data_IF_644432681910
#
_entry.id   IF_644432681910
#
_cell.length_a   1.000
_cell.length_b   1.000
_cell.length_c   1.000
_cell.angle_alpha   90.00
_cell.angle_beta   90.00
_cell.angle_gamma   90.00
#
_symmetry.space_group_name_H-M   'P 1'
#
loop_
_entity.id
_entity.type
_entity.pdbx_description
1 polymer ?
#
# COMPACT_ATOMS: atom_id res chain seq x y z
N UNK A 1 18.09 -8.14 -6.68
CA UNK A 1 17.60 -8.77 -7.99
C UNK A 1 16.10 -9.29 -6.92
N UNK A 2 14.99 -8.93 -7.81
CA UNK A 2 13.58 -9.22 -7.70
C UNK A 2 13.24 -9.86 -9.14
N UNK A 3 12.75 -11.35 -8.51
CA UNK A 3 12.66 -12.54 -9.66
C UNK A 3 13.78 -12.78 -10.48
N UNK A 4 14.91 -12.51 -10.10
CA UNK A 4 16.12 -12.97 -10.56
C UNK A 4 15.98 -12.24 -11.90
N UNK A 5 15.93 -10.70 -11.63
CA UNK A 5 16.08 -9.62 -12.43
C UNK A 5 16.58 -8.51 -11.61
N UNK A 6 17.24 -7.28 -12.02
CA UNK A 6 17.61 -6.25 -11.52
C UNK A 6 16.86 -5.45 -11.41
N UNK A 7 16.31 -4.79 -10.09
CA UNK A 7 15.11 -3.74 -9.91
C UNK A 7 15.68 -2.80 -9.09
N UNK A 8 16.01 -1.65 -9.34
CA UNK A 8 16.34 -0.19 -8.63
C UNK A 8 14.87 0.71 -8.35
N UNK A 9 15.07 0.71 -6.85
CA UNK A 9 14.06 1.78 -6.63
C UNK A 9 14.43 2.65 -5.27
N UNK A 10 14.01 3.55 -5.32
CA UNK A 10 14.33 4.65 -3.77
C UNK A 10 14.09 3.92 -2.52
N UNK A 11 13.05 3.01 -2.83
CA UNK A 11 12.55 2.41 -1.65
C UNK A 11 13.52 1.89 -1.08
N UNK A 12 14.29 1.04 -1.77
CA UNK A 12 15.36 0.17 -1.44
C UNK A 12 16.26 0.86 -0.48
N UNK A 13 16.49 2.51 0.17
CA UNK A 13 17.29 2.92 1.01
C UNK A 13 16.10 3.37 2.15
N UNK A 14 14.89 2.98 1.95
CA UNK A 14 13.83 2.88 3.28
C UNK A 14 13.54 4.64 3.84
N UNK A 15 13.43 5.04 2.59
CA UNK A 15 13.13 6.54 2.69
C UNK A 15 11.92 6.64 3.86
N UNK A 16 11.00 5.49 3.67
CA UNK A 16 10.03 4.81 4.54
C UNK A 16 10.17 5.28 5.65
N UNK A 17 11.32 5.07 6.42
CA UNK A 17 11.29 4.26 8.04
C UNK A 17 10.37 6.18 8.46
N UNK A 18 10.49 7.44 8.29
CA UNK A 18 10.22 8.42 9.10
C UNK A 18 8.89 9.07 8.65
N UNK A 19 8.30 8.54 7.39
CA UNK A 19 7.08 9.27 7.17
C UNK A 19 7.21 10.23 7.34
N UNK A 20 8.31 11.60 6.47
CA UNK A 20 8.42 12.46 6.31
C UNK A 20 7.96 12.89 5.40
N UNK A 21 6.76 14.06 5.08
CA UNK A 21 6.44 14.52 4.29
C UNK A 21 4.99 13.93 3.16
N UNK A 22 5.57 14.26 2.21
CA UNK A 22 4.31 14.08 1.51
C UNK A 22 3.97 12.25 1.29
N UNK A 23 3.24 11.30 1.08
CA UNK A 23 3.43 9.99 0.12
C UNK A 23 4.46 9.44 -0.95
N UNK A 24 4.24 10.37 -2.12
CA UNK A 24 5.10 10.48 -2.86
C UNK A 24 6.76 10.60 -2.65
N UNK A 25 7.05 11.34 -1.97
CA UNK A 25 8.20 11.69 -1.56
C UNK A 25 8.97 10.86 -1.01
N UNK A 26 9.04 9.09 -1.11
CA UNK A 26 9.61 8.04 -0.87
C UNK A 26 9.86 7.81 -2.17
N UNK A 27 9.88 8.42 -3.00
CA UNK A 27 10.32 8.13 -4.55
C UNK A 27 11.26 8.98 -4.94
N UNK A 28 11.39 9.83 -4.38
CA UNK A 28 12.77 11.06 -4.23
C UNK A 28 13.83 10.22 -4.17
N UNK A 29 15.08 11.52 -4.76
CA UNK A 29 16.05 10.70 -5.21
C UNK A 29 17.22 11.28 -3.91
N UNK A 30 17.69 10.12 -3.13
CA UNK A 30 18.35 10.04 -1.99
C UNK A 30 19.88 9.79 -1.84
N UNK A 31 20.45 10.38 -2.83
CA UNK A 31 22.18 10.40 -2.77
C UNK A 31 22.30 11.88 -3.02
N UNK A 32 23.99 11.90 -2.29
CA UNK A 32 24.94 12.94 -2.57
C UNK A 32 25.65 12.47 -4.07
N UNK A 33 25.61 11.69 -4.64
CA UNK A 33 26.14 11.52 -5.97
C UNK A 33 26.09 12.10 -6.78
N UNK A 34 26.85 12.75 -8.10
CA UNK A 34 26.76 13.41 -9.17
C UNK A 34 25.82 14.67 -9.37
N UNK A 35 25.15 14.97 -7.85
CA UNK A 35 24.94 16.62 -8.16
C UNK A 35 23.17 15.80 -7.62
N UNK A 36 22.96 14.50 -8.11
CA UNK A 36 21.40 14.44 -8.09
C UNK A 36 20.17 14.59 -7.29
N UNK A 37 21.13 14.76 -5.60
CA UNK A 37 20.17 15.16 -4.83
C UNK A 37 20.96 16.06 -3.43
N UNK A 38 20.82 16.86 -3.33
CA UNK A 38 21.62 17.65 -1.92
C UNK A 38 21.53 17.05 -0.87
N UNK A 39 20.11 15.96 -0.74
CA UNK A 39 19.70 15.07 0.21
C UNK A 39 20.35 13.63 -0.04
N UNK A 40 21.21 13.51 1.33
CA UNK A 40 21.72 12.24 1.59
C UNK A 40 20.49 11.08 1.93
N UNK A 41 21.11 9.73 2.07
CA UNK A 41 20.02 8.53 2.29
C UNK A 41 19.43 8.98 3.99
N UNK A 42 18.35 8.77 4.04
CA UNK A 42 17.52 9.38 5.14
C UNK A 42 18.26 8.55 6.05
N UNK A 43 18.18 8.93 7.40
CA UNK A 43 18.90 8.64 8.58
C UNK A 43 18.22 8.59 10.24
N UNK A 44 18.38 7.51 10.83
CA UNK A 44 17.85 7.58 12.03
C UNK A 44 17.47 9.50 12.95
N UNK A 45 18.65 10.02 12.27
CA UNK A 45 19.13 12.04 12.98
C UNK A 45 17.35 12.74 12.25
N UNK A 46 17.07 12.00 10.96
CA UNK A 46 16.04 13.00 10.74
C UNK A 46 14.87 12.89 11.38
N UNK A 47 14.43 12.45 12.14
CA UNK A 47 13.47 12.26 13.08
C UNK A 47 13.54 13.40 13.88
N UNK A 48 14.80 13.73 14.44
CA UNK A 48 15.30 14.82 15.79
C UNK A 48 15.18 16.34 14.79
N UNK A 49 15.75 16.15 13.31
CA UNK A 49 15.70 17.56 12.35
C UNK A 49 14.45 18.11 12.04
N UNK A 50 13.02 17.06 12.58
CA UNK A 50 11.63 17.46 12.14
C UNK A 50 11.44 18.84 13.39
N UNK A 51 12.02 18.74 14.28
CA UNK A 51 10.95 19.71 15.66
C UNK A 51 10.93 18.56 16.48
N UNK A 52 10.55 19.40 17.06
CA UNK A 52 9.14 18.56 18.48
C UNK A 52 7.77 18.62 18.00
N UNK A 53 7.31 19.62 17.31
CA UNK A 53 5.80 19.76 16.89
C UNK A 53 5.44 18.58 16.41
N UNK A 54 6.66 18.53 15.06
CA UNK A 54 6.72 17.33 14.07
C UNK A 54 6.37 16.03 14.39
N UNK A 55 7.40 15.74 15.09
CA UNK A 55 7.96 14.30 15.88
C UNK A 55 6.60 13.83 16.25
N UNK A 56 6.01 15.01 17.65
CA UNK A 56 4.69 14.75 18.22
C UNK A 56 3.57 14.56 17.48
N UNK A 57 3.25 14.84 16.48
CA UNK A 57 2.01 15.11 15.52
C UNK A 57 2.51 13.43 14.86
N UNK A 58 3.64 12.76 14.39
CA UNK A 58 3.80 11.97 13.93
C UNK A 58 3.62 10.79 15.53
N UNK A 59 3.57 10.89 16.25
CA UNK A 59 3.87 9.91 17.14
C UNK A 59 2.24 9.86 17.55
N UNK A 60 1.52 11.09 17.49
CA UNK A 60 -0.06 11.58 17.34
C UNK A 60 -0.45 10.27 16.24
N UNK A 61 -0.31 10.70 15.23
CA UNK A 61 -1.41 9.92 14.01
C UNK A 61 -0.90 8.67 13.91
N UNK A 62 0.15 8.26 14.35
CA UNK A 62 0.84 6.57 14.52
C UNK A 62 0.39 5.85 15.41
N UNK A 63 -0.10 6.57 16.57
CA UNK A 63 -0.99 5.84 17.79
C UNK A 63 -2.15 5.86 17.86
N UNK A 64 -2.73 6.70 16.93
CA UNK A 64 -4.23 7.05 16.24
C UNK A 64 -4.60 5.86 15.55
N UNK A 65 -3.74 5.45 14.26
CA UNK A 65 -3.85 4.24 13.62
C UNK A 65 -3.66 3.15 14.42
N UNK A 66 -2.71 2.85 15.26
CA UNK A 66 -2.95 1.65 15.93
C UNK A 66 -4.22 1.54 16.70
N UNK A 67 -4.89 2.50 17.16
CA UNK A 67 -5.59 2.22 17.84
C UNK A 67 -7.61 2.08 16.99
N UNK A 68 -6.98 2.78 15.96
CA UNK A 68 -7.99 2.27 14.50
C UNK A 68 -8.08 1.05 14.60
N UNK A 69 -6.71 0.66 13.82
CA UNK A 69 -6.75 -0.73 13.74
C UNK A 69 -7.33 -2.04 14.72
N UNK A 70 -7.18 -1.92 15.94
CA UNK A 70 -6.81 -3.08 16.98
C UNK A 70 -8.49 -2.16 17.90
N UNK A 71 -9.04 -1.34 18.12
CA UNK A 71 -10.08 -1.31 18.48
C UNK A 71 -11.43 -0.73 18.12
N UNK A 72 -12.30 -0.93 18.43
CA UNK A 72 -14.04 -0.59 17.72
C UNK A 72 -14.21 0.69 17.84
N UNK A 73 -14.59 1.56 16.52
CA UNK A 73 -15.12 3.05 16.16
C UNK A 73 -16.06 3.46 17.31
N UNK A 74 -15.42 4.03 17.89
CA UNK A 74 -15.81 4.75 19.43
C UNK A 74 -16.39 6.36 19.08
N UNK A 75 -16.17 7.10 17.84
CA UNK A 75 -16.46 8.23 17.93
C UNK A 75 -17.18 8.45 16.92
N UNK A 76 -17.55 7.76 15.67
CA UNK A 76 -18.52 7.81 14.84
C UNK A 76 -19.68 7.56 15.23
N UNK A 77 -20.37 7.03 15.81
CA UNK A 77 -22.16 6.71 15.96
C UNK A 77 -23.01 6.11 15.20
N UNK A 78 -22.45 6.95 13.86
CA UNK A 78 -23.40 7.11 12.85
C UNK A 78 -23.27 5.48 11.99
N UNK A 79 -22.05 5.12 12.01
CA UNK A 79 -20.90 4.16 11.04
C UNK A 79 -20.72 2.87 12.05
N UNK A 80 -21.02 3.17 13.15
CA UNK A 80 -20.91 1.77 14.14
C UNK A 80 -20.52 0.05 13.41
N UNK A 81 -22.29 -0.09 13.16
CA UNK A 81 -22.55 -1.70 13.52
C UNK A 81 -23.05 -1.96 11.59
N UNK A 82 -23.11 -1.31 11.04
CA UNK A 82 -22.81 -1.93 9.35
C UNK A 82 -22.06 -0.43 8.42
N UNK A 83 -21.08 -1.00 7.52
CA UNK A 83 -20.51 0.02 7.55
C UNK A 83 -20.30 -0.62 5.75
N UNK A 84 -20.54 0.57 4.97
CA UNK A 84 -20.86 0.05 3.50
C UNK A 84 -19.40 0.81 2.92
N UNK A 85 -18.78 1.91 3.35
CA UNK A 85 -17.73 2.14 2.57
C UNK A 85 -16.41 1.77 3.23
N UNK A 86 -15.59 1.33 2.80
CA UNK A 86 -14.82 0.43 3.03
C UNK A 86 -13.22 1.60 3.02
N UNK A 87 -13.82 2.76 3.23
CA UNK A 87 -11.76 3.51 3.52
C UNK A 87 -11.51 3.33 4.91
N UNK A 88 -11.88 2.73 5.54
CA UNK A 88 -11.25 2.65 7.08
C UNK A 88 -10.09 1.31 7.21
N UNK A 89 -9.05 2.12 7.85
CA UNK A 89 -8.29 1.44 8.43
C UNK A 89 -8.38 0.56 9.79
N UNK A 90 -9.45 -0.13 9.74
CA UNK A 90 -10.01 -1.19 10.92
C UNK A 90 -9.61 -2.83 10.53
N UNK A 91 -8.92 -3.19 11.17
CA UNK A 91 -8.50 -4.76 10.92
C UNK A 91 -10.29 -5.85 10.79
N UNK A 92 -11.24 -5.60 12.05
CA UNK A 92 -12.22 -6.51 11.24
C UNK A 92 -13.42 -5.18 11.63
N UNK A 93 -14.33 -5.17 10.68
CA UNK A 93 -15.89 -4.45 10.98
C UNK A 93 -16.53 -4.25 12.17
N UNK A 94 -17.08 -3.66 12.54
CA UNK A 94 -17.76 -2.67 13.64
C UNK A 94 -17.82 -3.83 14.52
N UNK A 95 -19.11 -4.84 14.39
CA UNK A 95 -19.48 -5.85 15.08
C UNK A 95 -18.27 -6.57 15.34
N UNK A 96 -17.32 -7.05 14.39
CA UNK A 96 -16.38 -7.70 14.96
C UNK A 96 -15.26 -7.62 15.48
N UNK A 97 -15.09 -6.20 15.79
CA UNK A 97 -14.16 -5.16 16.42
C UNK A 97 -14.98 -4.87 17.82
N UNK A 98 -15.83 -4.84 18.24
CA UNK A 98 -16.49 -4.89 19.22
C UNK A 98 -16.84 -6.81 20.01
N UNK A 99 -17.32 -7.59 19.44
CA UNK A 99 -17.50 -8.92 19.77
C UNK A 99 -15.69 -9.11 19.94
N UNK A 100 -14.43 -8.62 19.15
CA UNK A 100 -13.07 -8.98 19.56
C UNK A 100 -12.77 -8.30 21.15
N UNK A 101 -13.40 -6.95 21.63
CA UNK A 101 -12.84 -6.28 22.53
C UNK A 101 -14.14 -6.72 23.79
N UNK A 102 -15.27 -7.33 23.42
CA UNK A 102 -15.95 -8.00 24.74
C UNK A 102 -14.26 -9.51 24.87
N UNK A 103 -14.43 -10.40 24.18
CA UNK A 103 -13.96 -11.31 24.47
C UNK A 103 -12.43 -11.23 25.18
N UNK A 104 -11.96 -10.13 24.66
CA UNK A 104 -10.50 -9.62 25.31
C UNK A 104 -11.13 -9.28 27.15
N UNK A 105 -11.51 -8.28 27.24
CA UNK A 105 -12.71 -7.93 28.58
C UNK A 105 -12.70 -8.96 29.49
N UNK A 106 -13.82 -10.58 28.09
CA UNK A 106 -14.09 -11.62 29.26
C UNK A 106 -13.17 -12.75 29.19
N UNK A 107 -11.49 -12.35 28.95
CA UNK A 107 -10.44 -13.61 28.53
C UNK A 107 -10.00 -12.53 30.08
N UNK A 108 -9.97 -11.26 30.14
CA UNK A 108 -9.37 -10.62 31.46
C UNK A 108 -9.86 -11.41 32.84
N UNK A 109 -10.60 -12.17 32.62
CA UNK A 109 -11.16 -12.73 34.06
C UNK A 109 -10.71 -14.53 34.00
N UNK A 110 -10.21 -14.88 32.77
CA UNK A 110 -9.68 -16.12 32.84
C UNK A 110 -8.77 -16.73 31.89
N UNK A 111 -8.31 -15.88 31.63
CA UNK A 111 -6.77 -16.05 30.39
C UNK A 111 -5.79 -14.89 30.39
N UNK A 112 -6.14 -14.53 31.71
CA UNK A 112 -5.09 -13.10 31.68
C UNK A 112 -3.77 -13.40 31.36
N UNK A 113 -3.00 -14.50 31.10
CA UNK A 113 -1.76 -14.91 31.06
C UNK A 113 -1.94 -14.84 29.44
N UNK A 114 -2.45 -15.52 28.64
CA UNK A 114 -2.75 -15.21 27.46
C UNK A 114 -2.78 -14.07 26.92
N UNK A 115 -3.66 -13.19 27.27
CA UNK A 115 -3.30 -11.75 26.93
C UNK A 115 -2.23 -10.83 27.16
N UNK A 116 -1.58 -11.39 28.47
CA UNK A 116 -0.38 -10.61 28.79
C UNK A 116 0.71 -10.81 27.69
N UNK A 117 0.63 -12.44 27.03
CA UNK A 117 1.62 -12.63 26.35
C UNK A 117 1.27 -12.30 24.75
N UNK A 118 -0.04 -12.08 24.33
CA UNK A 118 -0.26 -11.10 23.18
C UNK A 118 0.35 -9.49 23.54
N UNK A 119 0.20 -8.91 24.36
CA UNK A 119 0.57 -7.80 24.51
C UNK A 119 2.12 -7.83 24.90
N UNK A 120 2.63 -8.45 25.26
CA UNK A 120 4.22 -8.81 25.46
C UNK A 120 4.67 -9.22 23.86
N UNK A 121 4.30 -10.06 23.48
CA UNK A 121 4.36 -10.25 21.91
C UNK A 121 4.20 -9.23 20.77
N UNK A 122 3.17 -8.72 20.77
CA UNK A 122 2.97 -7.31 20.08
C UNK A 122 3.53 -5.87 20.82
N UNK A 123 3.60 -5.94 21.84
CA UNK A 123 3.34 -4.45 22.35
C UNK A 123 4.78 -3.75 21.69
N UNK A 124 5.81 -4.62 21.81
CA UNK A 124 7.42 -3.92 21.26
C UNK A 124 7.13 -3.43 19.89
N UNK A 125 6.44 -4.28 18.98
CA UNK A 125 6.33 -4.11 17.69
C UNK A 125 5.70 -2.70 17.17
N UNK A 126 4.58 -2.98 17.87
CA UNK A 126 3.55 -1.48 17.74
C UNK A 126 4.75 -0.43 18.09
N UNK A 127 4.74 -0.39 19.31
CA UNK A 127 5.31 0.44 19.70
C UNK A 127 7.22 0.99 18.82
N UNK A 128 7.51 0.28 18.18
CA UNK A 128 8.54 0.49 17.24
C UNK A 128 7.53 1.00 15.80
N UNK A 129 6.71 0.74 15.51
CA UNK A 129 5.45 1.29 14.25
C UNK A 129 5.45 2.63 14.72
N UNK A 130 4.79 2.71 16.34
CA UNK A 130 4.44 4.21 16.35
C UNK A 130 5.80 5.11 16.21
N UNK A 131 6.86 4.64 17.26
CA UNK A 131 7.95 5.20 17.30
C UNK A 131 8.90 5.79 16.42
N UNK A 132 9.42 4.60 15.82
CA UNK A 132 10.09 4.52 14.94
C UNK A 132 9.86 4.67 13.42
N UNK A 133 8.86 3.34 12.71
CA UNK A 133 8.42 3.43 11.46
C UNK A 133 6.94 3.69 11.10
N UNK A 134 6.61 3.52 10.64
CA UNK A 134 4.89 3.77 10.41
C UNK A 134 3.51 3.06 10.86
N UNK A 135 2.72 3.25 11.47
CA UNK A 135 1.53 2.25 12.11
C UNK A 135 0.11 2.52 11.23
N UNK A 136 -0.12 3.20 9.83
CA UNK A 136 -1.06 3.80 9.45
C UNK A 136 -1.27 2.94 8.45
N UNK A 137 -0.74 1.91 7.77
CA UNK A 137 -0.94 0.47 7.28
C UNK A 137 -1.42 -0.60 7.73
N UNK A 138 -2.18 -1.29 6.72
CA UNK A 138 -3.18 -2.44 7.37
C UNK A 138 -2.01 -3.14 7.41
N UNK A 139 -1.32 -4.25 6.33
CA UNK A 139 -0.87 -4.96 6.36
C UNK A 139 0.72 -5.47 7.24
N UNK A 140 0.65 -4.30 8.23
CA UNK A 140 1.25 -4.35 9.35
C UNK A 140 0.55 -4.58 10.76
N UNK A 141 -0.75 -5.36 10.90
CA UNK A 141 -1.96 -5.69 11.41
C UNK A 141 -2.13 -6.86 11.25
N UNK A 142 -1.78 -7.24 10.34
CA UNK A 142 -2.89 -8.32 9.72
C UNK A 142 -2.31 -9.86 10.45
N UNK A 143 -0.96 -10.01 11.06
CA UNK A 143 -1.10 -11.18 12.08
C UNK A 143 -1.42 -10.90 13.25
N UNK A 144 -2.00 -9.77 13.57
CA UNK A 144 -3.04 -10.05 14.67
C UNK A 144 -4.48 -10.20 14.66
N UNK A 145 -4.89 -10.31 13.32
CA UNK A 145 -6.40 -10.52 12.89
C UNK A 145 -6.65 -11.82 13.29
N UNK A 146 -5.53 -12.88 13.31
CA UNK A 146 -6.65 -14.04 13.76
C UNK A 146 -7.08 -14.11 15.13
N UNK A 147 -6.16 -13.15 15.62
CA UNK A 147 -5.84 -13.47 17.49
C UNK A 147 -7.44 -12.21 18.12
N UNK A 148 -7.77 -11.45 17.35
CA UNK A 148 -9.05 -10.71 17.02
C UNK A 148 -10.41 -11.45 16.87
N UNK A 149 -10.24 -12.58 15.51
CA UNK A 149 -10.90 -13.39 15.68
C UNK A 149 -11.19 -14.50 16.63
N UNK A 150 -10.15 -15.19 16.98
CA UNK A 150 -10.37 -15.68 18.36
C UNK A 150 -11.32 -15.56 19.55
N UNK A 151 -10.80 -14.04 19.82
CA UNK A 151 -11.46 -13.34 20.76
C UNK A 151 -12.62 -12.75 20.90
N UNK A 152 -13.47 -12.55 19.34
CA UNK A 152 -14.75 -12.55 18.80
C UNK A 152 -15.38 -13.66 19.30
N UNK A 153 -15.17 -14.91 18.69
CA UNK A 153 -15.49 -16.01 18.54
C UNK A 153 -15.34 -16.61 20.36
N UNK A 154 -14.23 -15.81 20.93
CA UNK A 154 -14.57 -16.43 22.64
C UNK A 154 -16.17 -15.80 23.14
N UNK A 155 -16.33 -14.39 22.44
CA UNK A 155 -17.29 -13.69 22.96
C UNK A 155 -18.77 -14.09 22.42
N UNK A 156 -18.38 -14.48 21.39
CA UNK A 156 -20.03 -15.36 20.66
C UNK A 156 -20.08 -16.63 21.39
N UNK A 157 -19.39 -18.02 21.58
CA UNK A 157 -19.93 -18.38 22.35
C UNK A 157 -19.66 -18.79 23.58
N UNK A 158 -19.25 -17.55 24.26
CA UNK A 158 -19.80 -17.48 25.72
C UNK A 158 -21.53 -16.35 25.97
N UNK A 159 -21.64 -15.54 25.00
CA UNK A 159 -22.91 -15.14 24.77
C UNK A 159 -24.31 -16.03 24.20
N UNK A 160 -23.72 -17.14 23.49
CA UNK A 160 -24.46 -18.34 23.48
C UNK A 160 -24.75 -18.97 24.47
N UNK A 161 -23.67 -19.34 25.55
CA UNK A 161 -23.29 -20.46 26.81
C UNK A 161 -24.54 -19.68 27.63
N UNK A 162 -24.49 -18.40 27.45
CA UNK A 162 -25.22 -17.77 28.93
C UNK A 162 -26.67 -17.53 28.14
N UNK A 163 -26.98 -17.54 26.89
CA UNK A 163 -28.59 -17.88 26.60
C UNK A 163 -29.29 -19.47 26.86
N UNK A 164 -28.20 -19.85 26.10
CA UNK A 164 -28.67 -21.63 26.25
C UNK A 164 -28.76 -21.98 27.79
N UNK A 165 -28.12 -21.00 28.89
CA UNK A 165 -28.33 -21.51 30.02
C UNK A 165 -29.56 -20.91 31.04
N UNK A 166 -30.57 -20.49 30.15
CA UNK A 166 -31.71 -19.69 30.25
C UNK A 166 -32.90 -20.92 30.36
N UNK A 167 -33.44 -20.89 31.84
CA UNK A 167 -35.10 -21.80 31.26
C UNK A 167 -34.30 -23.18 30.65
N UNK A 168 -32.94 -23.70 31.17
CA UNK A 168 -32.84 -25.05 31.45
C UNK A 168 -32.67 -25.70 29.62
N UNK A 169 -32.25 -24.57 28.61
CA UNK A 169 -31.67 -24.83 27.12
C UNK A 169 -32.78 -24.30 26.41
N UNK A 170 -34.17 -24.08 26.96
CA UNK A 170 -35.34 -23.28 26.11
C UNK A 170 -34.68 -22.11 25.20
N UNK A 171 -33.85 -21.54 25.54
CA UNK A 171 -33.57 -20.37 24.69
C UNK A 171 -32.30 -20.78 23.75
N UNK A 172 -31.72 -21.96 23.75
CA UNK A 172 -30.41 -22.34 22.93
C UNK A 172 -30.69 -22.11 21.62
N UNK A 173 -31.63 -22.26 21.03
CA UNK A 173 -32.10 -21.72 19.06
C UNK A 173 -31.76 -20.61 18.90
N UNK A 174 -32.98 -19.81 20.29
CA UNK A 174 -32.75 -17.89 20.00
C UNK A 174 -30.86 -17.65 20.16
N UNK A 175 -30.57 -18.22 20.69
CA UNK A 175 -28.89 -17.60 20.93
C UNK A 175 -28.25 -18.44 19.77
N UNK A 176 -28.61 -19.48 19.32
CA UNK A 176 -27.90 -19.37 17.75
C UNK A 176 -28.08 -18.72 17.35
N UNK A 177 -29.84 -18.54 16.88
CA UNK A 177 -29.92 -17.12 16.33
C UNK A 177 -28.97 -16.01 16.05
N UNK A 178 -28.80 -15.40 17.04
CA UNK A 178 -28.72 -14.50 17.95
C UNK A 178 -27.00 -14.24 17.35
N UNK A 179 -26.13 -15.84 17.32
CA UNK A 179 -25.16 -16.00 16.92
C UNK A 179 -24.55 -15.44 15.55
N UNK A 180 -25.43 -16.42 14.85
CA UNK A 180 -25.22 -16.35 13.71
C UNK A 180 -25.83 -15.08 12.84
N UNK A 181 -26.86 -14.46 13.46
CA UNK A 181 -26.91 -12.53 12.88
C UNK A 181 -25.55 -12.04 12.95
N UNK A 182 -24.93 -12.43 14.51
CA UNK A 182 -23.54 -11.68 14.94
C UNK A 182 -22.67 -12.01 13.83
N UNK A 183 -22.36 -13.72 13.36
CA UNK A 183 -21.10 -13.83 12.45
C UNK A 183 -21.27 -13.09 10.83
N UNK A 184 -23.70 -13.04 10.63
CA UNK A 184 -23.67 -12.34 8.98
C UNK A 184 -22.80 -11.01 9.49
N UNK A 185 -23.09 -9.88 10.45
CA UNK A 185 -23.15 -8.79 10.45
C UNK A 185 -21.62 -8.66 10.66
N UNK A 186 -20.87 -9.93 10.84
CA UNK A 186 -19.03 -9.53 10.43
C UNK A 186 -18.53 -10.05 9.22
N UNK A 187 -19.02 -10.79 8.92
CA UNK A 187 -19.01 -10.96 7.69
C UNK A 187 -19.22 -10.51 6.42
N UNK A 188 -20.30 -9.96 6.07
CA UNK A 188 -21.67 -9.40 5.20
C UNK A 188 -20.26 -8.03 4.37
N UNK A 189 -20.46 -7.01 5.38
CA UNK A 189 -19.44 -6.05 4.76
C UNK A 189 -18.48 -6.13 4.32
N UNK A 190 -17.83 -7.37 3.91
CA UNK A 190 -16.52 -7.59 3.25
C UNK A 190 -16.86 -8.17 1.74
N UNK A 191 -18.53 -8.33 1.67
CA UNK A 191 -18.50 -8.97 0.03
C UNK A 191 -18.69 -7.51 -0.48
N UNK A 192 -19.13 -6.48 -0.49
CA UNK A 192 -18.84 -5.81 -1.92
C UNK A 192 -17.05 -5.44 -2.09
N UNK A 193 -16.61 -5.54 -1.41
CA UNK A 193 -15.03 -5.05 -1.38
C UNK A 193 -14.44 -6.38 -2.32
N UNK A 194 -14.82 -8.06 -1.68
CA UNK A 194 -14.27 -8.95 -1.91
C UNK A 194 -14.68 -9.20 -3.52
N UNK A 195 -15.79 -8.76 -3.81
CA UNK A 195 -16.17 -8.56 -4.98
C UNK A 195 -15.60 -7.60 -5.94
N UNK A 196 -15.59 -6.10 -5.75
CA UNK A 196 -14.69 -5.25 -6.54
C UNK A 196 -13.38 -5.56 -6.78
N UNK A 197 -12.41 -6.47 -5.45
CA UNK A 197 -11.23 -7.06 -5.89
C UNK A 197 -10.98 -8.19 -6.81
N UNK A 198 -12.28 -8.60 -6.54
CA UNK A 198 -12.06 -10.29 -7.53
C UNK A 198 -12.91 -9.65 -8.99
N UNK A 199 -13.35 -8.96 -9.22
CA UNK A 199 -14.36 -8.63 -10.76
C UNK A 199 -13.63 -7.34 -10.99
N UNK A 200 -13.64 -6.35 -10.68
CA UNK A 200 -13.57 -5.59 -11.29
C UNK A 200 -11.91 -4.60 -11.16
N UNK A 201 -10.95 -5.01 -10.30
CA UNK A 201 -9.34 -4.44 -9.77
C UNK A 201 -8.78 -5.29 -10.96
N UNK A 202 -9.17 -6.05 -11.61
CA UNK A 202 -8.50 -6.89 -12.27
C UNK A 202 -7.97 -6.54 -13.77
N UNK A 203 -9.75 -5.51 -14.18
CA UNK A 203 -9.44 -4.90 -15.44
C UNK A 203 -8.65 -3.50 -15.12
N UNK A 204 -7.94 -2.99 -13.82
CA UNK A 204 -7.54 -1.82 -13.76
C UNK A 204 -6.46 -1.93 -14.58
N UNK A 205 -5.82 -3.35 -14.13
CA UNK A 205 -4.29 -3.57 -14.49
C UNK A 205 -4.21 -4.42 -16.43
N UNK A 206 -5.14 -4.41 -17.08
CA UNK A 206 -4.93 -5.11 -17.92
C UNK A 206 -4.57 -4.67 -18.69
N UNK A 207 -4.27 -3.08 -18.77
CA UNK A 207 -3.42 -2.03 -19.85
C UNK A 207 -1.97 -2.55 -19.87
N UNK A 208 -1.83 -2.03 -18.15
CA UNK A 208 -0.27 -2.66 -17.73
C UNK A 208 0.40 -3.52 -18.06
N UNK A 209 -0.34 -4.54 -17.77
CA UNK A 209 0.37 -5.96 -18.01
C UNK A 209 -0.17 -6.74 -19.32
N UNK A 210 -0.73 -6.07 -20.29
CA UNK A 210 -0.38 -6.32 -21.96
C UNK A 210 0.91 -5.55 -22.43
N UNK A 211 0.74 -4.58 -22.19
CA UNK A 211 1.98 -3.37 -22.37
C UNK A 211 3.02 -3.84 -21.99
N UNK A 212 3.50 -5.07 -20.96
CA UNK A 212 4.66 -5.36 -19.81
C UNK A 212 4.95 -6.65 -20.68
N UNK A 213 3.66 -7.53 -21.14
CA UNK A 213 3.50 -8.64 -22.37
C UNK A 213 4.40 -8.39 -23.60
N UNK A 214 3.87 -7.12 -24.21
CA UNK A 214 4.40 -6.40 -25.40
C UNK A 214 6.31 -6.42 -25.22
N UNK A 215 6.68 -5.96 -24.04
CA UNK A 215 8.04 -5.37 -23.68
C UNK A 215 8.43 -6.77 -23.56
N UNK A 216 8.05 -8.22 -23.03
CA UNK A 216 8.53 -9.40 -22.59
C UNK A 216 9.12 -10.16 -24.37
N UNK A 217 8.18 -9.45 -25.29
CA UNK A 217 8.31 -10.29 -26.64
C UNK A 217 8.98 -9.18 -27.26
N UNK A 218 9.28 -7.80 -27.31
CA UNK A 218 9.87 -6.98 -28.27
C UNK A 218 11.07 -6.12 -28.33
N UNK A 219 11.70 -6.51 -26.76
CA UNK A 219 12.68 -5.92 -26.20
C UNK A 219 13.94 -6.98 -25.81
N UNK A 220 14.98 -6.87 -25.46
CA UNK A 220 16.17 -7.42 -25.15
C UNK A 220 15.99 -8.12 -23.92
N UNK A 221 16.31 -9.49 -23.35
CA UNK A 221 16.26 -9.13 -21.85
C UNK A 221 17.11 -8.46 -21.05
N UNK A 222 18.39 -7.93 -21.58
CA UNK A 222 18.97 -7.34 -20.70
C UNK A 222 18.42 -5.59 -20.74
N UNK A 223 17.37 -5.25 -21.69
CA UNK A 223 17.20 -3.98 -22.09
C UNK A 223 16.09 -2.86 -20.74
N UNK A 224 16.48 -2.13 -19.78
CA UNK A 224 16.17 -1.67 -18.47
C UNK A 224 15.12 -0.35 -18.62
N UNK A 225 14.16 -1.36 -18.62
CA UNK A 225 12.58 -0.54 -18.28
C UNK A 225 12.26 0.15 -17.16
N UNK A 226 11.88 1.98 -17.49
CA UNK A 226 11.57 3.01 -16.00
C UNK A 226 10.03 2.68 -16.26
N UNK A 227 9.05 2.48 -14.82
CA UNK A 227 7.63 2.34 -14.91
C UNK A 227 7.90 2.89 -13.39
N UNK A 228 6.54 3.52 -13.07
CA UNK A 228 5.75 3.60 -11.22
C UNK A 228 5.87 2.44 -11.13
N UNK A 229 5.28 1.44 -11.56
CA UNK A 229 5.27 -0.23 -10.84
C UNK A 229 6.24 -1.07 -11.28
N UNK A 230 7.85 -1.06 -10.61
CA UNK A 230 8.82 -1.85 -11.48
C UNK A 230 8.79 -3.36 -10.56
N UNK A 231 8.01 -3.80 -9.86
CA UNK A 231 7.73 -5.13 -9.66
C UNK A 231 7.08 -5.79 -10.20
N UNK A 232 5.86 -5.21 -10.78
CA UNK A 232 4.67 -5.80 -11.85
C UNK A 232 5.21 -5.66 -13.14
N UNK A 233 5.86 -4.69 -13.37
CA UNK A 233 6.52 -5.12 -14.86
C UNK A 233 7.74 -5.73 -14.52
N UNK A 234 8.28 -5.97 -13.88
CA UNK A 234 9.17 -7.20 -13.58
C UNK A 234 8.88 -8.66 -13.57
N UNK A 235 7.81 -8.54 -13.10
CA UNK A 235 7.15 -10.07 -12.81
C UNK A 235 6.69 -10.52 -14.29
N UNK A 236 6.14 -10.01 -14.93
CA UNK A 236 5.23 -9.84 -16.26
C UNK A 236 6.02 -9.92 -17.60
N UNK A 237 7.04 -9.02 -17.28
CA UNK A 237 7.67 -8.80 -18.54
C UNK A 237 9.31 -9.60 -18.72
N UNK A 238 9.21 -10.00 -17.10
CA UNK A 238 10.93 -10.13 -17.39
C UNK A 238 12.21 -9.32 -17.44
N UNK A 239 11.77 -8.29 -17.40
CA UNK A 239 12.98 -6.92 -17.80
C UNK A 239 13.30 -6.43 -16.55
N UNK A 240 14.80 -5.71 -16.22
CA UNK A 240 15.07 -5.01 -15.78
C UNK A 240 14.25 -3.91 -15.36
N UNK A 241 13.71 -3.71 -14.18
CA UNK A 241 13.22 -2.18 -14.14
C UNK A 241 13.80 -1.26 -13.03
N UNK A 242 13.43 0.06 -13.56
CA UNK A 242 13.63 1.39 -12.38
C UNK A 242 12.60 2.15 -12.26
N UNK A 243 12.48 2.14 -11.06
CA UNK A 243 10.95 3.16 -11.04
C UNK A 243 11.63 4.68 -11.22
N UNK A 244 10.43 5.56 -12.06
CA UNK A 244 10.38 6.60 -12.16
C UNK A 244 10.70 7.47 -11.14
N UNK A 245 11.15 8.29 -10.49
CA UNK A 245 11.89 9.01 -9.54
C UNK A 245 10.80 9.74 -9.55
N UNK A 246 10.23 10.53 -8.46
CA UNK A 246 9.94 11.28 -7.93
C UNK A 246 10.36 12.97 -7.68
N UNK A 247 10.30 13.49 -8.94
CA UNK A 247 11.35 14.77 -9.30
C UNK A 247 10.55 16.02 -10.01
N UNK A 248 11.21 16.88 -9.51
CA UNK A 248 10.74 17.81 -11.25
C UNK A 248 11.70 18.31 -12.32
N UNK A 249 12.87 17.85 -11.81
CA UNK A 249 14.04 17.91 -12.51
C UNK A 249 14.54 17.35 -14.17
N UNK A 250 13.93 17.52 -15.06
CA UNK A 250 14.12 16.66 -16.50
C UNK A 250 15.78 16.44 -16.24
N UNK A 251 17.13 16.82 -15.81
CA UNK A 251 18.20 16.49 -15.75
C UNK A 251 18.66 15.29 -14.77
N UNK A 252 17.94 15.53 -13.52
CA UNK A 252 17.80 14.40 -12.95
C UNK A 252 17.00 13.20 -13.20
N UNK A 253 16.26 12.99 -13.82
CA UNK A 253 15.73 11.98 -14.64
C UNK A 253 16.27 11.32 -15.76
N UNK A 254 17.02 12.52 -16.29
CA UNK A 254 17.94 11.89 -17.19
C UNK A 254 19.18 11.28 -17.02
N UNK A 255 19.63 11.52 -16.30
CA UNK A 255 20.80 11.22 -15.44
C UNK A 255 21.09 9.85 -15.25
N UNK A 256 19.91 9.39 -14.16
CA UNK A 256 19.73 8.26 -13.83
C UNK A 256 19.05 7.49 -15.14
N UNK A 257 17.99 7.95 -15.81
CA UNK A 257 18.01 6.90 -16.92
C UNK A 257 19.14 6.69 -17.61
N UNK A 258 19.85 7.61 -18.45
CA UNK A 258 21.81 7.32 -18.25
C UNK A 258 22.53 6.16 -17.71
N UNK A 259 22.33 6.57 -16.60
CA UNK A 259 23.25 5.78 -15.40
C UNK A 259 22.83 4.62 -15.07
N UNK A 260 21.68 4.07 -15.20
CA UNK A 260 20.98 2.68 -15.22
C UNK A 260 20.83 1.98 -16.53
N UNK A 261 21.31 2.71 -17.48
CA UNK A 261 21.16 2.55 -19.05
C UNK A 261 19.69 2.22 -19.56
N UNK A 262 18.78 2.93 -19.09
CA UNK A 262 17.37 2.90 -19.60
C UNK A 262 16.48 3.10 -20.89
N UNK A 263 16.26 1.98 -21.40
CA UNK A 263 15.97 1.83 -22.80
C UNK A 263 14.31 2.54 -23.21
N UNK A 264 13.52 2.27 -22.06
CA UNK A 264 12.10 2.19 -22.45
C UNK A 264 11.60 2.96 -21.34
N UNK A 265 10.77 3.93 -21.21
CA UNK A 265 9.69 4.39 -20.59
C UNK A 265 8.31 3.68 -20.85
N UNK A 266 7.78 3.08 -19.43
CA UNK A 266 5.99 3.01 -19.45
C UNK A 266 5.67 3.71 -19.07
N UNK A 267 4.53 4.45 -19.33
CA UNK A 267 3.29 5.22 -18.92
C UNK A 267 1.94 4.51 -18.65
N UNK A 268 2.14 3.89 -17.28
CA UNK A 268 1.19 3.20 -16.28
C UNK A 268 0.10 3.47 -16.36
N UNK A 269 -0.94 2.77 -16.11
CA UNK A 269 -2.47 3.52 -16.33
C UNK A 269 -3.09 3.56 -14.82
N UNK A 270 -2.68 2.82 -14.28
CA UNK A 270 -3.20 2.30 -12.36
C UNK A 270 -2.48 3.44 -11.84
N UNK A 271 -0.89 3.37 -11.71
CA UNK A 271 -0.13 3.82 -10.64
C UNK A 271 0.51 5.29 -11.40
N UNK A 272 -0.08 5.81 -11.34
CA UNK A 272 0.82 7.25 -11.65
C UNK A 272 1.46 7.53 -10.55
N UNK A 273 2.64 8.50 -11.47
CA UNK A 273 3.69 9.28 -10.14
C UNK A 273 2.82 10.84 -10.02
N UNK A 274 3.11 11.48 -8.80
CA UNK A 274 2.76 12.38 -8.56
C UNK A 274 2.51 13.47 -9.58
N UNK A 275 1.82 14.50 -9.64
CA UNK A 275 0.86 15.94 -10.75
C UNK A 275 2.45 16.28 -10.79
N UNK A 276 3.63 17.08 -10.28
CA UNK A 276 4.89 17.39 -10.62
C UNK A 276 5.29 16.33 -11.91
N UNK A 277 5.74 15.08 -11.03
CA UNK A 277 6.37 14.43 -12.24
C UNK A 277 5.90 13.82 -13.25
N UNK A 278 4.35 13.85 -13.41
CA UNK A 278 3.41 13.86 -14.41
C UNK A 278 3.48 15.06 -15.41
N UNK A 279 3.91 16.06 -15.05
CA UNK A 279 3.95 17.35 -15.87
C UNK A 279 5.54 17.09 -16.41
N UNK A 280 6.02 16.88 -15.37
CA UNK A 280 7.71 16.76 -16.35
C UNK A 280 7.74 16.10 -17.35
N UNK A 281 7.10 14.57 -16.69
CA UNK A 281 7.58 14.05 -18.34
C UNK A 281 6.31 13.96 -19.52
N UNK A 282 4.97 14.52 -19.33
CA UNK A 282 4.61 14.90 -20.10
C UNK A 282 5.39 16.47 -21.14
N UNK A 283 5.90 16.81 -20.31
CA UNK A 283 6.31 18.16 -21.14
C UNK A 283 8.08 17.44 -21.78
N UNK A 284 8.29 16.65 -21.13
CA UNK A 284 9.53 15.65 -21.97
C UNK A 284 8.82 15.17 -22.90
N UNK A 285 7.82 14.01 -22.95
CA UNK A 285 7.22 13.43 -24.29
C UNK A 285 6.96 14.53 -25.62
N UNK A 286 6.50 15.82 -24.92
CA UNK A 286 5.97 16.83 -25.91
C UNK A 286 7.20 16.79 -27.02
N UNK A 287 8.43 17.36 -26.33
CA UNK A 287 9.84 18.06 -26.61
C UNK A 287 10.32 16.86 -27.98
N UNK A 288 10.20 17.40 -29.14
CA UNK A 288 10.28 16.64 -30.19
C UNK A 288 11.77 16.29 -30.03
N UNK A 289 12.66 17.51 -29.93
CA UNK A 289 14.08 17.31 -29.59
C UNK A 289 14.48 16.74 -28.68
N UNK A 290 13.99 16.37 -27.56
CA UNK A 290 14.50 14.94 -26.46
C UNK A 290 14.42 13.63 -27.67
N UNK A 291 13.50 13.22 -28.52
CA UNK A 291 13.94 12.53 -29.22
C UNK A 291 12.74 10.80 -28.30
N UNK A 292 12.42 10.76 -27.91
CA UNK A 292 11.02 9.91 -27.11
C UNK A 292 10.39 9.64 -28.36
N UNK A 293 10.25 8.17 -28.77
CA UNK A 293 9.83 7.43 -29.48
C UNK A 293 8.31 6.41 -28.63
N UNK A 294 7.08 6.68 -29.37
CA UNK A 294 6.04 6.09 -28.78
C UNK A 294 6.05 4.75 -30.12
N UNK A 295 6.78 3.66 -29.28
CA UNK A 295 6.81 2.27 -29.87
C UNK A 295 5.63 1.54 -29.62
N UNK A 296 4.72 1.57 -28.59
CA UNK A 296 3.60 0.54 -28.17
C UNK A 296 2.73 1.50 -27.79
N UNK A 297 1.42 1.42 -28.52
CA UNK A 297 0.61 1.81 -26.81
C UNK A 297 -0.52 0.32 -26.96
N UNK A 298 -1.26 0.10 -25.82
CA UNK A 298 -1.79 -0.88 -25.97
C UNK A 298 -3.35 -0.57 -26.44
N UNK A 299 -4.33 -1.48 -26.74
CA UNK A 299 -6.01 -1.19 -27.38
C UNK A 299 -6.67 -0.67 -26.19
N UNK A 300 -7.65 0.09 -26.10
CA UNK A 300 -8.29 0.51 -25.09
C UNK A 300 -8.75 -0.48 -23.98
N UNK A 301 -9.06 -0.68 -22.61
CA UNK A 301 -9.66 -1.67 -21.45
C UNK A 301 -10.42 -1.09 -21.20
N UNK A 302 -11.74 -1.06 -21.20
CA UNK A 302 -12.77 -0.85 -20.35
C UNK A 302 -12.33 -1.47 -18.89
N UNK A 303 -12.61 -0.39 -17.72
CA UNK A 303 -12.58 -0.36 -16.83
C UNK A 303 -13.32 0.98 -15.62
N UNK A 304 -13.70 0.18 -14.42
CA UNK A 304 -14.48 1.55 -13.79
C UNK A 304 -13.02 1.81 -12.95
N UNK A 305 -13.07 3.30 -13.04
CA UNK A 305 -11.88 3.96 -12.11
C UNK A 305 -12.82 4.63 -11.35
N UNK A 306 -13.10 5.63 -9.66
CA UNK A 306 -13.58 6.31 -9.11
C UNK A 306 -15.20 5.98 -9.52
N UNK A 307 -15.76 4.75 -10.08
CA UNK A 307 -17.22 4.48 -10.15
C UNK A 307 -17.50 5.12 -11.85
N UNK A 308 -16.80 5.63 -12.52
CA UNK A 308 -16.55 6.14 -13.79
C UNK A 308 -16.00 5.48 -14.85
N UNK A 309 -17.08 4.34 -15.78
CA UNK A 309 -16.73 4.05 -17.03
C UNK A 309 -15.30 4.60 -17.20
N UNK A 310 -14.00 4.18 -17.96
CA UNK A 310 -12.99 4.97 -18.58
C UNK A 310 -12.41 4.14 -19.11
N UNK A 311 -11.82 4.41 -20.55
CA UNK A 311 -11.15 3.62 -20.76
C UNK A 311 -9.08 3.34 -20.45
N UNK A 312 -8.74 2.69 -20.51
CA UNK A 312 -7.28 2.51 -19.95
C UNK A 312 -6.90 2.07 -21.01
N UNK A 313 -5.37 3.28 -21.58
CA UNK A 313 -4.34 3.49 -22.59
C UNK A 313 -2.76 3.29 -21.70
N UNK A 314 -1.97 2.10 -21.96
CA UNK A 314 -0.80 1.85 -21.57
C UNK A 314 0.54 2.60 -22.64
N UNK A 315 0.80 3.37 -22.11
CA UNK A 315 2.16 3.80 -23.71
C UNK A 315 3.25 3.57 -23.38
N UNK A 316 3.78 3.41 -24.02
CA UNK A 316 5.34 2.76 -23.94
C UNK A 316 6.37 3.64 -25.26
N UNK A 317 7.56 3.91 -24.43
CA UNK A 317 8.19 5.32 -25.41
C UNK A 317 9.69 4.49 -25.00
N UNK A 318 10.10 4.74 -26.11
CA UNK A 318 11.87 4.04 -26.67
C UNK A 318 12.19 5.78 -25.83
N UNK A 319 13.17 5.66 -25.17
CA UNK A 319 14.26 6.72 -24.85
C UNK A 319 15.23 7.14 -25.94
N UNK A 320 15.69 8.48 -25.81
CA UNK A 320 16.99 8.65 -26.77
C UNK A 320 18.26 8.21 -26.56
N UNK A 321 19.13 7.38 -27.47
CA UNK A 321 20.32 6.80 -26.96
C UNK A 321 21.24 7.44 -26.32
N UNK A 322 21.16 8.89 -26.49
CA UNK A 322 21.55 9.81 -25.94
C UNK A 322 21.51 10.44 -24.79
N UNK A 323 20.42 10.12 -24.40
CA UNK A 323 19.58 10.54 -23.21
C UNK A 323 19.51 12.18 -23.13
N UNK A 324 19.19 12.97 -23.63
CA UNK A 324 19.23 14.40 -24.14
C UNK A 324 20.57 14.84 -23.96
N UNK A 325 21.61 14.46 -24.09
CA UNK A 325 22.69 15.26 -24.03
C UNK A 325 23.45 15.21 -22.65
N UNK A 326 22.60 14.89 -21.41
CA UNK A 326 23.07 15.21 -20.31
C UNK A 326 24.33 14.22 -20.00
N UNK A 327 25.24 14.80 -18.92
CA UNK A 327 26.38 14.01 -18.44
C UNK A 327 26.22 13.06 -17.49
N UNK A 328 27.14 12.18 -17.86
CA UNK A 328 27.34 11.01 -16.73
C UNK A 328 27.14 11.38 -15.64
N UNK A 329 26.83 10.85 -14.59
CA UNK A 329 26.88 10.57 -13.31
C UNK A 329 28.77 10.48 -12.98
N UNK A 330 29.02 11.26 -12.34
CA UNK A 330 30.21 11.00 -11.92
C UNK A 330 30.04 9.92 -10.75
N UNK A 331 31.36 8.67 -10.79
CA UNK A 331 31.64 8.25 -10.09
C UNK A 331 31.61 8.74 -8.26
#
# INVERSE_FOLDING_TARGET
LLFGKPFYSTESHDAWVLGFGDWEDIYRVFTRQGSLSADGVPDRSWVLRWGFDVTLLKLATQAQAVRNYLLPPWFDQSRALSDPDSQKKALLFGVGAWLALLGALGALRSRRGLLALLVLAFGPYFLFLVGYWHADEERYFLMVMPWMALLAGYALWRGYDRVAAIGDGRWAPAGLVLALVALTLVIAPSWPYNAKKVREEPALYRADTDAYTWLRTHTDPGDVVMTRLPWQLNWVSERPALMVPNTRSREVFLKLARFYGVRYLVRDTFAQPSADTRDLLDGMLEDDQLGFEEVYATPPYPAIVDGQPTELVTHVYRLPADYGGVAAIAP
#
